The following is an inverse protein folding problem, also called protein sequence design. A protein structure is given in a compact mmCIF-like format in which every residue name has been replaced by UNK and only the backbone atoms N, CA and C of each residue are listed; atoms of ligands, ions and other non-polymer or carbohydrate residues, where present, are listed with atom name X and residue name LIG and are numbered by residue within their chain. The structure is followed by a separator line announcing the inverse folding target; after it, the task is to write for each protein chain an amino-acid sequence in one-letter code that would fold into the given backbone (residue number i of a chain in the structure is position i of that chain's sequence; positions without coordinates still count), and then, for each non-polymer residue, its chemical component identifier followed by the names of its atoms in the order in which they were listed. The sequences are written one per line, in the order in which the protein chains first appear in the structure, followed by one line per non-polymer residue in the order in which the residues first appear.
data_IF_525340754574
#
_entry.id   IF_525340754574
#
_cell.length_a   1.000
_cell.length_b   1.000
_cell.length_c   1.000
_cell.angle_alpha   90.00
_cell.angle_beta   90.00
_cell.angle_gamma   90.00
#
_symmetry.space_group_name_H-M   'P 1'
#
loop_
_entity.id
_entity.type
_entity.pdbx_description
1 polymer ?
2 non-polymer ?
3 water ?
#
# COMPACT_ATOMS: atom_id res chain seq x y z
N UNK A 5 13.22 19.01 6.91
CA UNK A 5 12.11 18.32 6.24
C UNK A 5 11.22 19.25 5.38
N UNK A 6 11.40 20.57 5.53
CA UNK A 6 10.65 21.56 4.76
C UNK A 6 11.49 21.90 3.53
N UNK A 7 10.88 21.73 2.35
CA UNK A 7 11.55 21.99 1.09
C UNK A 7 11.05 23.31 0.53
N UNK A 8 11.98 24.22 0.23
CA UNK A 8 11.64 25.49 -0.39
C UNK A 8 11.14 25.18 -1.83
N UNK A 9 10.07 25.84 -2.34
CA UNK A 9 9.62 25.56 -3.72
C UNK A 9 10.67 25.79 -4.80
N UNK A 10 11.62 26.71 -4.54
CA UNK A 10 12.71 26.99 -5.49
C UNK A 10 13.65 25.77 -5.63
N UNK A 11 13.52 24.79 -4.73
CA UNK A 11 14.38 23.60 -4.76
C UNK A 11 13.76 22.48 -5.61
N UNK A 12 12.61 22.74 -6.23
CA UNK A 12 11.93 21.70 -7.00
C UNK A 12 11.72 22.15 -8.42
N UNK A 13 11.88 21.21 -9.37
CA UNK A 13 11.52 21.46 -10.77
C UNK A 13 10.59 20.34 -11.16
N UNK A 14 9.51 20.71 -11.88
CA UNK A 14 8.51 19.77 -12.38
C UNK A 14 8.79 19.58 -13.84
N UNK A 15 8.92 18.31 -14.26
CA UNK A 15 9.23 18.02 -15.65
C UNK A 15 8.05 17.43 -16.40
N UNK A 16 7.46 16.37 -15.87
CA UNK A 16 6.41 15.69 -16.61
C UNK A 16 5.36 15.11 -15.66
N UNK A 17 4.07 15.27 -15.99
CA UNK A 17 3.02 14.63 -15.20
C UNK A 17 3.02 13.16 -15.51
N UNK A 18 2.98 12.36 -14.45
CA UNK A 18 2.98 10.89 -14.62
C UNK A 18 1.68 10.22 -14.13
N UNK A 19 0.90 10.91 -13.31
CA UNK A 19 -0.35 10.34 -12.80
C UNK A 19 -1.22 11.41 -12.17
N UNK A 20 -2.51 11.16 -12.11
CA UNK A 20 -3.44 12.08 -11.50
C UNK A 20 -4.63 11.29 -10.98
N UNK A 21 -5.27 11.80 -9.96
CA UNK A 21 -6.45 11.14 -9.45
C UNK A 21 -7.20 12.00 -8.48
N UNK A 22 -8.04 11.33 -7.68
CA UNK A 22 -8.75 11.95 -6.61
C UNK A 22 -7.62 12.13 -5.62
N UNK A 23 -7.45 13.38 -5.22
CA UNK A 23 -6.49 13.92 -4.26
C UNK A 23 -5.38 14.76 -4.84
N UNK A 24 -5.06 14.56 -6.12
CA UNK A 24 -4.00 15.36 -6.71
C UNK A 24 -3.26 14.76 -7.88
N UNK A 25 -2.11 15.35 -8.18
CA UNK A 25 -1.29 15.02 -9.35
C UNK A 25 0.08 14.55 -8.93
N UNK A 26 0.69 13.68 -9.74
CA UNK A 26 2.06 13.24 -9.48
C UNK A 26 2.90 13.64 -10.70
N UNK A 27 4.04 14.30 -10.45
CA UNK A 27 5.00 14.67 -11.50
C UNK A 27 6.33 14.02 -11.27
N UNK A 28 7.03 13.74 -12.35
CA UNK A 28 8.44 13.39 -12.33
C UNK A 28 9.10 14.78 -12.25
N UNK A 29 10.09 14.91 -11.38
CA UNK A 29 10.80 16.17 -11.28
C UNK A 29 12.16 15.96 -10.67
N UNK A 30 12.78 17.07 -10.32
CA UNK A 30 14.10 17.05 -9.68
C UNK A 30 14.07 17.89 -8.41
N UNK A 31 14.86 17.43 -7.44
CA UNK A 31 15.03 18.12 -6.17
C UNK A 31 16.49 18.52 -6.10
N UNK A 32 16.70 19.81 -5.90
CA UNK A 32 18.01 20.44 -5.86
C UNK A 32 19.03 19.72 -4.98
N UNK A 33 20.20 19.40 -5.60
CA UNK A 33 21.39 18.79 -5.00
C UNK A 33 21.13 17.40 -4.45
N UNK A 34 20.01 16.80 -4.83
CA UNK A 34 19.61 15.50 -4.32
C UNK A 34 19.41 14.48 -5.44
N UNK A 35 18.21 14.44 -6.10
CA UNK A 35 17.96 13.45 -7.13
C UNK A 35 16.67 13.74 -7.88
N UNK A 36 16.35 12.83 -8.81
CA UNK A 36 15.05 12.75 -9.47
C UNK A 36 14.09 12.34 -8.36
N UNK A 37 12.88 12.90 -8.40
CA UNK A 37 11.86 12.63 -7.40
C UNK A 37 10.51 12.50 -8.06
N UNK A 38 9.55 11.96 -7.31
CA UNK A 38 8.13 12.01 -7.65
C UNK A 38 7.54 13.06 -6.72
N UNK A 39 6.81 14.02 -7.29
CA UNK A 39 6.23 15.09 -6.50
C UNK A 39 4.72 14.98 -6.57
N UNK A 40 4.07 14.89 -5.41
CA UNK A 40 2.62 14.87 -5.36
C UNK A 40 2.13 16.27 -5.00
N UNK A 41 1.28 16.86 -5.85
CA UNK A 41 0.64 18.14 -5.51
C UNK A 41 -0.73 17.83 -5.01
N UNK A 42 -1.10 18.40 -3.84
CA UNK A 42 -2.36 18.09 -3.14
C UNK A 42 -3.44 19.11 -3.47
N UNK A 43 -4.60 18.63 -3.93
CA UNK A 43 -5.76 19.45 -4.21
C UNK A 43 -6.31 20.02 -2.89
N UNK A 44 -6.76 21.28 -2.90
CA UNK A 44 -7.32 21.93 -1.73
C UNK A 44 -8.53 21.13 -1.21
N UNK A 45 -8.55 20.90 0.10
CA UNK A 45 -9.63 20.16 0.77
C UNK A 45 -9.53 18.65 0.73
N UNK A 46 -8.52 18.07 0.04
CA UNK A 46 -8.37 16.61 -0.05
C UNK A 46 -7.76 16.03 1.21
N UNK A 47 -6.88 16.78 1.87
CA UNK A 47 -6.21 16.28 3.07
C UNK A 47 -6.17 17.32 4.19
N UNK A 48 -6.01 16.82 5.44
CA UNK A 48 -5.80 17.71 6.56
C UNK A 48 -4.30 18.00 6.54
N UNK A 49 -3.92 19.12 5.90
CA UNK A 49 -2.53 19.48 5.76
C UNK A 49 -1.89 19.72 7.09
N UNK A 50 -2.62 20.39 8.01
CA UNK A 50 -2.10 20.67 9.34
C UNK A 50 -1.80 19.40 10.12
N UNK A 51 -2.68 18.38 10.06
CA UNK A 51 -2.46 17.11 10.76
C UNK A 51 -1.23 16.42 10.16
N UNK A 52 -1.10 16.47 8.84
CA UNK A 52 0.05 15.85 8.17
C UNK A 52 1.36 16.53 8.57
N UNK A 53 1.39 17.86 8.55
CA UNK A 53 2.57 18.66 8.89
C UNK A 53 3.08 18.33 10.30
N UNK A 54 2.15 18.05 11.24
CA UNK A 54 2.41 17.64 12.63
C UNK A 54 3.15 16.31 12.69
N UNK A 55 2.81 15.37 11.79
CA UNK A 55 3.34 14.01 11.75
C UNK A 55 4.49 13.81 10.74
N UNK A 56 4.73 14.78 9.86
CA UNK A 56 5.74 14.65 8.78
C UNK A 56 7.15 14.28 9.23
N UNK A 57 7.70 14.97 10.23
CA UNK A 57 9.06 14.69 10.72
C UNK A 57 9.23 13.21 11.10
N UNK A 58 8.29 12.64 11.88
CA UNK A 58 8.28 11.22 12.29
C UNK A 58 8.22 10.28 11.07
N UNK A 59 7.33 10.57 10.11
CA UNK A 59 7.20 9.79 8.86
C UNK A 59 8.47 9.79 8.03
N UNK A 60 9.21 10.88 8.09
CA UNK A 60 10.44 11.00 7.33
C UNK A 60 11.60 10.30 7.94
N UNK A 61 11.56 10.17 9.26
CA UNK A 61 12.59 9.48 10.01
C UNK A 61 12.47 7.96 9.86
N UNK A 62 11.25 7.46 9.53
CA UNK A 62 11.06 6.03 9.25
C UNK A 62 11.89 5.78 7.99
N UNK A 63 12.72 4.76 8.02
CA UNK A 63 13.58 4.47 6.87
C UNK A 63 13.87 2.99 6.78
N UNK A 64 13.56 2.43 5.63
CA UNK A 64 13.82 1.02 5.38
C UNK A 64 13.93 0.85 3.88
N UNK A 65 14.82 -0.04 3.38
CA UNK A 65 14.94 -0.20 1.94
C UNK A 65 13.67 -0.64 1.22
N UNK A 66 12.69 -1.19 1.96
CA UNK A 66 11.47 -1.66 1.34
C UNK A 66 10.32 -0.70 1.56
N UNK A 67 10.63 0.55 1.98
CA UNK A 67 9.62 1.58 2.12
C UNK A 67 9.96 2.75 1.19
N UNK A 68 8.96 3.24 0.42
CA UNK A 68 9.18 4.43 -0.42
C UNK A 68 9.41 5.61 0.55
N UNK A 69 10.53 6.29 0.36
CA UNK A 69 10.92 7.41 1.23
C UNK A 69 10.20 8.72 0.94
N UNK A 70 9.70 9.35 1.99
CA UNK A 70 9.18 10.74 1.95
C UNK A 70 10.43 11.62 2.21
N UNK A 71 10.81 12.46 1.24
CA UNK A 71 12.02 13.29 1.37
C UNK A 71 11.73 14.62 2.02
N UNK A 72 10.49 15.08 1.92
CA UNK A 72 10.12 16.36 2.50
C UNK A 72 8.82 16.92 1.98
N UNK A 73 8.48 18.11 2.49
CA UNK A 73 7.20 18.74 2.23
C UNK A 73 7.45 20.18 1.82
N UNK A 74 6.82 20.61 0.74
CA UNK A 74 6.92 21.98 0.27
C UNK A 74 5.60 22.63 0.70
N UNK A 75 5.66 23.46 1.75
CA UNK A 75 4.45 24.02 2.36
C UNK A 75 4.32 25.55 2.39
N UNK A 76 5.28 26.28 1.82
CA UNK A 76 5.34 27.76 1.79
C UNK A 76 4.21 28.43 1.00
N UNK A 77 3.58 27.68 0.11
CA UNK A 77 2.53 28.18 -0.76
C UNK A 77 1.51 27.09 -1.04
N UNK A 78 0.27 27.51 -1.30
CA UNK A 78 -0.82 26.60 -1.63
C UNK A 78 -0.83 26.46 -3.15
N UNK A 79 -0.97 25.24 -3.71
CA UNK A 79 -1.14 23.93 -3.04
C UNK A 79 0.16 23.37 -2.46
N UNK A 80 0.06 22.54 -1.42
CA UNK A 80 1.30 21.95 -0.88
C UNK A 80 1.75 20.78 -1.76
N UNK A 81 3.02 20.40 -1.61
CA UNK A 81 3.62 19.29 -2.36
C UNK A 81 4.35 18.38 -1.41
N UNK A 82 4.30 17.07 -1.71
CA UNK A 82 5.03 16.06 -0.98
C UNK A 82 6.04 15.45 -1.93
N UNK A 83 7.29 15.29 -1.49
CA UNK A 83 8.37 14.85 -2.36
C UNK A 83 8.80 13.44 -1.97
N UNK A 84 8.79 12.53 -2.93
CA UNK A 84 9.10 11.13 -2.68
C UNK A 84 10.19 10.61 -3.54
N UNK A 85 10.81 9.55 -3.04
CA UNK A 85 11.73 8.74 -3.79
C UNK A 85 11.03 8.30 -5.10
N UNK A 86 11.69 8.50 -6.23
CA UNK A 86 11.11 8.11 -7.53
C UNK A 86 11.24 6.61 -7.74
N UNK A 87 10.10 5.96 -8.05
CA UNK A 87 10.05 4.50 -8.30
C UNK A 87 9.83 4.29 -9.79
N UNK A 88 10.92 3.90 -10.48
CA UNK A 88 10.96 3.85 -11.94
C UNK A 88 9.86 3.11 -12.67
N UNK A 89 9.35 2.03 -12.06
CA UNK A 89 8.32 1.24 -12.71
C UNK A 89 6.89 1.39 -12.25
N UNK A 90 6.65 2.44 -11.48
CA UNK A 90 5.30 2.79 -11.07
C UNK A 90 4.68 1.81 -10.10
N UNK A 91 3.36 1.83 -10.04
CA UNK A 91 2.66 0.98 -9.08
C UNK A 91 2.60 -0.45 -9.49
N UNK A 92 2.60 -1.31 -8.49
CA UNK A 92 2.57 -2.75 -8.69
C UNK A 92 1.29 -3.22 -9.37
N UNK A 93 0.13 -2.65 -9.03
CA UNK A 93 -1.11 -3.05 -9.68
C UNK A 93 -1.04 -2.94 -11.19
N UNK A 94 -0.57 -1.80 -11.69
CA UNK A 94 -0.48 -1.62 -13.13
C UNK A 94 0.67 -2.41 -13.73
N UNK A 95 1.77 -2.57 -13.00
CA UNK A 95 2.93 -3.33 -13.46
C UNK A 95 2.51 -4.79 -13.72
N UNK A 96 1.70 -5.35 -12.82
CA UNK A 96 1.22 -6.73 -12.99
C UNK A 96 0.24 -6.84 -14.15
N UNK A 97 -0.75 -5.93 -14.22
CA UNK A 97 -1.74 -5.94 -15.28
C UNK A 97 -1.16 -5.79 -16.67
N UNK A 98 -0.20 -4.88 -16.85
CA UNK A 98 0.39 -4.61 -18.16
C UNK A 98 1.35 -5.70 -18.65
N UNK A 99 1.86 -6.52 -17.72
CA UNK A 99 2.82 -7.58 -18.03
C UNK A 99 2.30 -8.95 -17.68
N UNK A 100 0.98 -9.09 -17.60
CA UNK A 100 0.29 -10.35 -17.31
C UNK A 100 0.81 -11.41 -18.25
N UNK A 101 1.18 -12.57 -17.71
CA UNK A 101 1.71 -13.66 -18.52
C UNK A 101 3.23 -13.68 -18.59
N UNK A 102 3.91 -12.63 -18.08
CA UNK A 102 5.38 -12.56 -18.13
C UNK A 102 6.01 -12.74 -16.75
N UNK A 103 5.30 -13.41 -15.84
CA UNK A 103 5.83 -13.62 -14.51
C UNK A 103 5.91 -15.07 -14.14
N UNK A 104 7.05 -15.46 -13.61
CA UNK A 104 7.23 -16.78 -13.02
C UNK A 104 6.64 -16.71 -11.61
N UNK A 105 6.08 -17.83 -11.14
CA UNK A 105 5.55 -17.88 -9.78
C UNK A 105 6.63 -17.48 -8.75
N UNK A 106 7.92 -17.83 -8.97
CA UNK A 106 8.98 -17.43 -8.02
C UNK A 106 9.13 -15.90 -7.94
N UNK A 107 8.96 -15.20 -9.06
CA UNK A 107 9.10 -13.76 -9.10
C UNK A 107 7.94 -13.16 -8.29
N UNK A 108 6.71 -13.67 -8.50
CA UNK A 108 5.53 -13.19 -7.77
C UNK A 108 5.69 -13.42 -6.27
N UNK A 109 6.26 -14.57 -5.85
CA UNK A 109 6.54 -14.77 -4.45
C UNK A 109 7.61 -13.79 -3.94
N UNK A 110 8.65 -13.52 -4.74
CA UNK A 110 9.68 -12.58 -4.34
C UNK A 110 9.12 -11.17 -4.17
N UNK A 111 8.09 -10.79 -4.96
CA UNK A 111 7.45 -9.47 -4.82
C UNK A 111 6.69 -9.42 -3.47
N UNK A 112 6.00 -10.53 -3.11
CA UNK A 112 5.32 -10.65 -1.81
C UNK A 112 6.30 -10.61 -0.66
N UNK A 113 7.49 -11.21 -0.84
CA UNK A 113 8.52 -11.19 0.19
C UNK A 113 9.01 -9.77 0.44
N UNK A 114 9.19 -8.98 -0.63
CA UNK A 114 9.65 -7.61 -0.49
C UNK A 114 8.64 -6.79 0.31
N UNK A 115 7.35 -6.94 -0.03
CA UNK A 115 6.30 -6.21 0.70
C UNK A 115 6.27 -6.68 2.15
N UNK A 116 6.39 -7.99 2.40
CA UNK A 116 6.37 -8.51 3.75
C UNK A 116 7.53 -7.97 4.58
N UNK A 117 8.71 -7.81 3.95
CA UNK A 117 9.87 -7.24 4.65
C UNK A 117 9.58 -5.82 5.10
N UNK A 118 9.02 -5.02 4.22
CA UNK A 118 8.65 -3.64 4.56
C UNK A 118 7.61 -3.61 5.67
N UNK A 119 6.61 -4.48 5.55
CA UNK A 119 5.55 -4.58 6.56
C UNK A 119 6.06 -5.07 7.91
N UNK A 120 7.02 -6.00 7.90
CA UNK A 120 7.58 -6.47 9.18
C UNK A 120 8.31 -5.31 9.86
N UNK A 121 8.96 -4.42 9.10
CA UNK A 121 9.62 -3.27 9.69
C UNK A 121 8.57 -2.32 10.28
N UNK A 122 7.48 -2.04 9.52
CA UNK A 122 6.41 -1.18 10.05
C UNK A 122 5.78 -1.76 11.31
N UNK A 123 5.56 -3.08 11.33
CA UNK A 123 4.98 -3.75 12.49
C UNK A 123 5.88 -3.57 13.71
N UNK A 124 7.20 -3.74 13.53
CA UNK A 124 8.16 -3.58 14.63
C UNK A 124 8.20 -2.14 15.11
N UNK A 125 8.03 -1.20 14.18
CA UNK A 125 8.01 0.25 14.44
C UNK A 125 6.66 0.73 14.97
N UNK A 126 5.65 -0.17 15.08
CA UNK A 126 4.29 0.18 15.51
C UNK A 126 3.66 1.24 14.61
N UNK A 127 3.81 1.03 13.28
CA UNK A 127 3.22 1.88 12.28
C UNK A 127 2.20 0.97 11.58
N UNK A 128 0.95 1.41 11.57
CA UNK A 128 -0.15 0.72 10.90
C UNK A 128 -0.32 1.34 9.53
N UNK A 129 -0.30 0.50 8.49
CA UNK A 129 -0.46 1.01 7.16
C UNK A 129 -1.88 1.56 6.92
N UNK A 130 -2.89 0.75 7.22
CA UNK A 130 -4.34 1.04 7.10
C UNK A 130 -4.93 0.78 5.72
N UNK A 131 -4.12 0.86 4.63
CA UNK A 131 -4.69 0.65 3.31
C UNK A 131 -3.73 -0.04 2.37
N UNK A 132 -3.12 -1.15 2.84
CA UNK A 132 -2.14 -1.88 2.02
C UNK A 132 -2.81 -2.55 0.84
N UNK A 133 -2.32 -2.27 -0.35
CA UNK A 133 -2.89 -2.83 -1.57
C UNK A 133 -1.88 -2.74 -2.68
N UNK A 134 -2.07 -3.55 -3.76
CA UNK A 134 -1.09 -3.50 -4.85
C UNK A 134 -0.92 -2.08 -5.47
N UNK A 135 -2.04 -1.30 -5.47
CA UNK A 135 -2.01 0.08 -5.98
C UNK A 135 -1.06 1.00 -5.23
N UNK A 136 -0.71 0.68 -3.97
CA UNK A 136 0.25 1.55 -3.31
C UNK A 136 1.60 0.92 -3.04
N UNK A 137 1.85 -0.25 -3.66
CA UNK A 137 3.19 -0.79 -3.66
C UNK A 137 3.79 -0.30 -4.96
N UNK A 138 5.08 0.01 -4.94
CA UNK A 138 5.75 0.56 -6.13
C UNK A 138 6.90 -0.28 -6.54
N UNK A 139 7.21 -0.26 -7.83
CA UNK A 139 8.24 -1.13 -8.39
C UNK A 139 9.47 -0.30 -8.77
N UNK A 140 10.63 -0.70 -8.28
CA UNK A 140 11.88 -0.02 -8.59
C UNK A 140 12.76 -0.81 -9.52
N UNK A 141 14.07 -0.53 -9.46
CA UNK A 141 15.12 -1.19 -10.21
C UNK A 141 15.18 -2.67 -9.83
N UNK A 142 15.36 -3.56 -10.82
CA UNK A 142 15.46 -5.03 -10.68
C UNK A 142 14.21 -5.69 -10.04
N UNK A 143 13.02 -5.08 -10.29
CA UNK A 143 11.72 -5.53 -9.79
C UNK A 143 11.60 -5.50 -8.28
N UNK A 144 12.39 -4.64 -7.60
CA UNK A 144 12.29 -4.47 -6.14
C UNK A 144 10.91 -3.85 -5.90
N UNK A 145 10.17 -4.37 -4.90
CA UNK A 145 8.89 -3.79 -4.52
C UNK A 145 9.04 -3.09 -3.22
N UNK A 146 8.45 -1.89 -3.15
CA UNK A 146 8.49 -1.10 -1.91
C UNK A 146 7.07 -0.71 -1.51
N UNK A 147 6.83 -0.61 -0.22
CA UNK A 147 5.52 -0.23 0.31
C UNK A 147 5.46 1.31 0.40
N UNK A 148 4.31 1.90 0.06
CA UNK A 148 4.16 3.34 0.23
C UNK A 148 2.83 3.63 0.89
N UNK A 149 2.67 4.89 1.33
CA UNK A 149 1.38 5.37 1.81
C UNK A 149 0.90 4.83 3.14
N UNK A 150 1.80 4.21 3.90
CA UNK A 150 1.48 3.76 5.24
C UNK A 150 1.03 4.94 6.09
N UNK A 151 -0.14 4.79 6.68
CA UNK A 151 -0.72 5.78 7.58
C UNK A 151 -1.39 6.95 6.89
N UNK A 152 -1.29 7.05 5.55
CA UNK A 152 -1.82 8.24 4.87
C UNK A 152 -3.33 8.42 4.91
N UNK A 153 -4.12 7.32 5.06
CA UNK A 153 -5.58 7.52 5.12
C UNK A 153 -5.99 8.29 6.37
N UNK A 154 -5.07 8.45 7.34
CA UNK A 154 -5.37 9.25 8.53
C UNK A 154 -5.65 10.68 8.12
N UNK A 155 -5.04 11.15 6.99
CA UNK A 155 -5.13 12.53 6.58
C UNK A 155 -6.16 12.80 5.49
N UNK A 156 -6.81 11.77 4.94
CA UNK A 156 -7.82 11.95 3.91
C UNK A 156 -9.06 12.59 4.54
N UNK A 157 -9.56 13.69 3.94
CA UNK A 157 -10.72 14.38 4.50
C UNK A 157 -12.08 13.90 4.04
N UNK A 158 -12.17 13.23 2.88
CA UNK A 158 -13.45 12.76 2.39
C UNK A 158 -13.89 11.60 3.25
N UNK A 159 -14.91 11.82 4.09
CA UNK A 159 -15.39 10.75 4.97
C UNK A 159 -15.94 9.55 4.19
N UNK A 160 -16.24 9.71 2.89
CA UNK A 160 -16.69 8.59 2.08
C UNK A 160 -15.58 7.59 1.82
N UNK A 161 -14.30 8.03 1.93
CA UNK A 161 -13.18 7.09 1.76
C UNK A 161 -12.70 6.57 3.10
N UNK A 162 -12.85 7.38 4.18
CA UNK A 162 -12.26 6.99 5.47
C UNK A 162 -13.23 6.31 6.44
N UNK A 163 -14.52 6.61 6.37
CA UNK A 163 -15.51 5.98 7.25
C UNK A 163 -15.71 4.55 6.75
N UNK A 164 -15.79 3.58 7.67
CA UNK A 164 -15.96 2.19 7.27
C UNK A 164 -17.27 1.92 6.49
N UNK A 165 -18.28 2.81 6.62
CA UNK A 165 -19.55 2.70 5.91
C UNK A 165 -19.61 3.67 4.71
N UNK A 166 -18.50 4.35 4.43
CA UNK A 166 -18.43 5.31 3.33
C UNK A 166 -18.61 4.64 1.99
N UNK A 167 -19.21 5.35 1.03
CA UNK A 167 -19.44 4.80 -0.32
C UNK A 167 -18.16 4.50 -1.12
N UNK A 168 -17.03 5.09 -0.70
CA UNK A 168 -15.74 4.91 -1.36
C UNK A 168 -14.75 4.18 -0.45
N UNK A 169 -15.24 3.60 0.66
CA UNK A 169 -14.34 2.94 1.57
C UNK A 169 -13.66 1.73 0.91
N UNK A 170 -12.32 1.58 1.04
CA UNK A 170 -11.62 0.45 0.39
C UNK A 170 -11.83 -0.87 1.13
N UNK A 171 -13.10 -1.31 1.17
CA UNK A 171 -13.51 -2.52 1.88
C UNK A 171 -12.84 -3.80 1.37
N UNK A 172 -12.42 -3.79 0.09
CA UNK A 172 -11.84 -5.01 -0.48
C UNK A 172 -10.60 -5.47 0.26
N UNK A 173 -9.89 -4.55 0.95
CA UNK A 173 -8.66 -4.89 1.68
C UNK A 173 -8.87 -4.87 3.18
N UNK A 174 -10.13 -4.61 3.63
CA UNK A 174 -10.36 -4.45 5.05
C UNK A 174 -10.72 -5.72 5.78
N UNK A 175 -10.12 -5.92 6.96
CA UNK A 175 -10.50 -7.04 7.81
C UNK A 175 -11.88 -6.77 8.43
N UNK A 176 -12.54 -7.78 8.99
CA UNK A 176 -13.86 -7.53 9.59
C UNK A 176 -13.86 -6.49 10.70
N UNK A 177 -12.81 -6.43 11.53
CA UNK A 177 -12.78 -5.40 12.58
C UNK A 177 -12.55 -3.99 12.07
N UNK A 178 -11.92 -3.88 10.88
CA UNK A 178 -11.78 -2.60 10.21
C UNK A 178 -13.10 -2.20 9.55
N UNK A 179 -13.74 -3.08 8.78
CA UNK A 179 -14.99 -2.65 8.17
C UNK A 179 -16.12 -2.47 9.18
N UNK A 180 -16.00 -3.10 10.36
CA UNK A 180 -17.01 -2.95 11.39
C UNK A 180 -16.75 -1.77 12.30
N UNK A 181 -15.50 -1.59 12.76
CA UNK A 181 -15.20 -0.63 13.82
C UNK A 181 -14.03 0.30 13.55
N UNK A 182 -13.39 0.22 12.36
CA UNK A 182 -12.17 0.99 12.10
C UNK A 182 -11.10 0.64 13.15
N UNK A 183 -11.08 -0.65 13.58
CA UNK A 183 -10.14 -1.14 14.56
C UNK A 183 -8.86 -1.59 13.85
N UNK A 184 -8.02 -0.62 13.58
CA UNK A 184 -6.76 -0.84 12.87
C UNK A 184 -5.67 -1.37 13.75
N UNK A 185 -4.85 -2.28 13.18
CA UNK A 185 -3.73 -2.85 13.90
C UNK A 185 -2.80 -3.51 12.89
N UNK A 186 -1.63 -4.00 13.34
CA UNK A 186 -0.79 -4.72 12.37
C UNK A 186 -1.48 -5.97 11.90
N UNK A 187 -2.36 -6.56 12.72
CA UNK A 187 -3.13 -7.72 12.27
C UNK A 187 -4.20 -7.37 11.24
N UNK A 188 -4.76 -6.12 11.25
CA UNK A 188 -5.65 -5.78 10.15
C UNK A 188 -4.81 -5.56 8.87
N UNK A 189 -3.54 -5.06 9.01
CA UNK A 189 -2.63 -4.95 7.85
C UNK A 189 -2.32 -6.37 7.30
N UNK A 190 -2.23 -7.41 8.18
CA UNK A 190 -1.97 -8.78 7.73
C UNK A 190 -3.11 -9.24 6.84
N UNK A 191 -4.37 -8.93 7.21
CA UNK A 191 -5.49 -9.27 6.34
C UNK A 191 -5.29 -8.61 4.96
N UNK A 192 -4.99 -7.31 4.95
CA UNK A 192 -4.77 -6.62 3.68
C UNK A 192 -3.63 -7.23 2.88
N UNK A 193 -2.57 -7.67 3.57
CA UNK A 193 -1.42 -8.32 2.92
C UNK A 193 -1.88 -9.62 2.24
N UNK A 194 -2.81 -10.35 2.84
CA UNK A 194 -3.33 -11.54 2.18
C UNK A 194 -4.04 -11.20 0.88
N UNK A 195 -4.79 -10.09 0.87
CA UNK A 195 -5.47 -9.64 -0.33
C UNK A 195 -4.42 -9.18 -1.34
N UNK A 196 -3.38 -8.44 -0.89
CA UNK A 196 -2.29 -8.06 -1.78
C UNK A 196 -1.65 -9.30 -2.40
N UNK A 197 -1.41 -10.37 -1.60
CA UNK A 197 -0.80 -11.58 -2.19
C UNK A 197 -1.71 -12.12 -3.29
N UNK A 198 -3.04 -12.08 -3.04
CA UNK A 198 -3.97 -12.55 -4.07
C UNK A 198 -3.88 -11.67 -5.32
N UNK A 199 -3.75 -10.32 -5.15
CA UNK A 199 -3.61 -9.43 -6.31
C UNK A 199 -2.34 -9.78 -7.06
N UNK A 200 -1.24 -10.05 -6.36
CA UNK A 200 0.03 -10.37 -7.00
C UNK A 200 -0.07 -11.70 -7.77
N UNK A 201 -0.54 -12.76 -7.11
CA UNK A 201 -0.57 -14.07 -7.74
C UNK A 201 -1.65 -14.16 -8.81
N UNK A 202 -2.62 -13.22 -8.81
CA UNK A 202 -3.62 -13.19 -9.86
C UNK A 202 -3.18 -12.23 -10.97
N UNK A 203 -1.95 -11.70 -10.89
CA UNK A 203 -1.38 -10.78 -11.87
C UNK A 203 -2.23 -9.50 -12.06
N UNK A 204 -2.69 -8.93 -10.94
CA UNK A 204 -3.39 -7.66 -10.94
C UNK A 204 -4.88 -7.71 -11.12
N UNK A 205 -5.52 -8.86 -10.88
CA UNK A 205 -6.99 -8.93 -10.90
C UNK A 205 -7.53 -8.11 -9.70
N UNK A 206 -8.74 -7.56 -9.84
CA UNK A 206 -9.36 -6.78 -8.77
C UNK A 206 -10.04 -7.76 -7.81
N UNK A 207 -9.70 -7.73 -6.51
CA UNK A 207 -10.37 -8.64 -5.56
C UNK A 207 -11.85 -8.32 -5.45
N UNK A 208 -12.67 -9.37 -5.43
CA UNK A 208 -14.15 -9.23 -5.30
C UNK A 208 -14.65 -8.30 -6.40
N UNK A 209 -14.19 -8.59 -7.63
CA UNK A 209 -14.59 -7.83 -8.80
C UNK A 209 -16.09 -7.87 -8.87
N UNK A 210 -16.66 -6.73 -9.09
CA UNK A 210 -18.11 -6.56 -9.19
C UNK A 210 -18.93 -6.75 -7.92
N UNK A 211 -18.32 -6.81 -6.76
CA UNK A 211 -19.11 -6.92 -5.54
C UNK A 211 -19.17 -5.52 -4.93
N UNK A 212 -20.37 -5.11 -4.48
CA UNK A 212 -20.55 -3.81 -3.84
C UNK A 212 -19.94 -3.88 -2.45
N UNK A 213 -19.75 -2.71 -1.80
CA UNK A 213 -19.18 -2.70 -0.45
C UNK A 213 -20.08 -3.54 0.48
N UNK A 214 -21.41 -3.41 0.38
CA UNK A 214 -22.32 -4.18 1.24
C UNK A 214 -22.19 -5.67 1.01
N UNK A 215 -22.05 -6.09 -0.25
CA UNK A 215 -21.88 -7.49 -0.60
C UNK A 215 -20.57 -8.05 -0.04
N UNK A 216 -19.47 -7.28 -0.12
CA UNK A 216 -18.16 -7.77 0.39
C UNK A 216 -18.30 -8.02 1.92
N UNK A 217 -18.89 -7.08 2.65
CA UNK A 217 -19.10 -7.24 4.08
C UNK A 217 -19.91 -8.50 4.39
N UNK A 218 -21.02 -8.71 3.68
CA UNK A 218 -21.86 -9.89 3.97
C UNK A 218 -21.14 -11.19 3.64
N UNK A 219 -20.46 -11.24 2.49
CA UNK A 219 -19.75 -12.43 2.01
C UNK A 219 -18.66 -12.81 2.99
N UNK A 220 -17.82 -11.83 3.38
CA UNK A 220 -16.70 -12.10 4.29
C UNK A 220 -17.25 -12.56 5.65
N UNK A 221 -18.29 -11.87 6.14
CA UNK A 221 -18.86 -12.22 7.44
C UNK A 221 -19.45 -13.61 7.50
N UNK A 222 -19.82 -14.19 6.33
CA UNK A 222 -20.42 -15.51 6.24
C UNK A 222 -19.43 -16.58 5.79
N UNK A 223 -18.15 -16.22 5.75
CA UNK A 223 -17.08 -17.16 5.47
C UNK A 223 -16.53 -17.20 4.06
N UNK A 224 -17.06 -16.39 3.11
CA UNK A 224 -16.52 -16.42 1.73
C UNK A 224 -15.07 -15.92 1.77
N UNK A 225 -14.22 -16.51 0.92
CA UNK A 225 -12.84 -16.06 0.77
C UNK A 225 -12.47 -16.12 -0.69
N UNK A 226 -11.53 -15.27 -1.08
CA UNK A 226 -11.02 -15.24 -2.45
C UNK A 226 -10.52 -16.61 -2.92
N UNK A 227 -10.80 -16.94 -4.19
CA UNK A 227 -10.39 -18.23 -4.77
C UNK A 227 -8.87 -18.29 -4.97
N UNK A 228 -8.34 -19.50 -5.09
CA UNK A 228 -6.92 -19.68 -5.34
C UNK A 228 -6.52 -19.26 -6.76
N UNK A 229 -5.62 -18.28 -6.90
CA UNK A 229 -5.14 -17.93 -8.24
C UNK A 229 -4.34 -19.09 -8.84
N UNK A 230 -4.38 -19.24 -10.17
CA UNK A 230 -3.66 -20.30 -10.90
C UNK A 230 -2.18 -20.39 -10.51
N UNK A 231 -1.51 -19.22 -10.39
CA UNK A 231 -0.08 -19.18 -10.10
C UNK A 231 0.31 -19.39 -8.64
N UNK A 232 -0.67 -19.43 -7.73
CA UNK A 232 -0.37 -19.66 -6.31
C UNK A 232 -0.30 -21.15 -6.01
N UNK A 233 0.82 -21.60 -5.43
CA UNK A 233 0.93 -23.00 -5.03
C UNK A 233 0.01 -23.30 -3.84
N UNK A 234 -0.11 -24.57 -3.51
CA UNK A 234 -0.94 -24.94 -2.36
C UNK A 234 -0.44 -24.21 -1.11
N UNK A 235 0.91 -24.19 -0.92
CA UNK A 235 1.52 -23.56 0.25
C UNK A 235 1.24 -22.05 0.27
N UNK A 236 1.31 -21.39 -0.90
CA UNK A 236 1.06 -19.94 -0.98
C UNK A 236 -0.38 -19.61 -0.67
N UNK A 237 -1.33 -20.39 -1.21
CA UNK A 237 -2.74 -20.17 -0.90
C UNK A 237 -3.05 -20.45 0.56
N UNK A 238 -2.34 -21.40 1.19
CA UNK A 238 -2.57 -21.68 2.60
C UNK A 238 -2.18 -20.43 3.42
N UNK A 239 -1.05 -19.78 3.07
CA UNK A 239 -0.61 -18.55 3.76
C UNK A 239 -1.64 -17.42 3.56
N UNK A 240 -2.17 -17.23 2.32
CA UNK A 240 -3.22 -16.22 2.07
C UNK A 240 -4.39 -16.43 3.01
N UNK A 241 -4.86 -17.71 3.15
CA UNK A 241 -5.99 -18.01 4.02
C UNK A 241 -5.70 -17.76 5.47
N UNK A 242 -4.44 -17.95 5.90
CA UNK A 242 -4.10 -17.61 7.28
C UNK A 242 -4.22 -16.12 7.56
N UNK A 243 -3.97 -15.29 6.52
CA UNK A 243 -4.11 -13.83 6.68
C UNK A 243 -5.56 -13.45 6.86
N UNK A 244 -6.48 -14.28 6.31
CA UNK A 244 -7.91 -14.01 6.35
C UNK A 244 -8.67 -14.69 7.48
N UNK A 245 -8.01 -15.02 8.56
CA UNK A 245 -8.75 -15.57 9.69
C UNK A 245 -9.63 -14.47 10.26
N UNK A 246 -10.85 -14.85 10.62
CA UNK A 246 -11.79 -13.89 11.16
C UNK A 246 -11.26 -13.09 12.37
N UNK A 247 -10.65 -13.78 13.36
CA UNK A 247 -10.11 -13.16 14.55
C UNK A 247 -8.69 -12.67 14.27
N UNK A 248 -8.35 -11.39 14.58
CA UNK A 248 -6.96 -10.92 14.33
C UNK A 248 -5.94 -11.71 15.12
N UNK A 249 -6.32 -12.19 16.31
CA UNK A 249 -5.41 -12.99 17.16
C UNK A 249 -4.96 -14.27 16.45
N UNK A 250 -5.78 -14.81 15.54
CA UNK A 250 -5.48 -16.06 14.85
C UNK A 250 -4.62 -15.85 13.59
N UNK A 251 -4.48 -14.60 13.16
CA UNK A 251 -3.69 -14.29 11.98
C UNK A 251 -2.20 -14.27 12.38
N UNK A 252 -1.31 -14.65 11.47
CA UNK A 252 0.13 -14.56 11.80
C UNK A 252 0.60 -13.11 11.83
N UNK A 253 1.56 -12.79 12.69
CA UNK A 253 2.19 -11.47 12.64
C UNK A 253 3.05 -11.40 11.35
N UNK A 254 3.46 -10.18 10.92
CA UNK A 254 4.38 -10.09 9.79
C UNK A 254 5.74 -10.73 10.07
N UNK A 255 6.16 -10.78 11.35
CA UNK A 255 7.43 -11.46 11.68
C UNK A 255 7.36 -12.93 11.33
N UNK A 256 6.19 -13.56 11.60
CA UNK A 256 5.94 -14.97 11.31
C UNK A 256 5.76 -15.16 9.82
N UNK A 257 4.94 -14.29 9.16
CA UNK A 257 4.75 -14.38 7.72
C UNK A 257 6.09 -14.28 6.97
N UNK A 258 6.98 -13.36 7.42
CA UNK A 258 8.24 -13.17 6.71
C UNK A 258 9.04 -14.48 6.71
N UNK A 259 9.11 -15.16 7.87
CA UNK A 259 9.85 -16.42 7.91
C UNK A 259 9.12 -17.48 7.06
N UNK A 260 7.76 -17.58 7.16
CA UNK A 260 7.01 -18.60 6.43
C UNK A 260 7.17 -18.46 4.94
N UNK A 261 7.05 -17.22 4.45
CA UNK A 261 7.22 -16.99 3.00
C UNK A 261 8.63 -17.22 2.56
N UNK A 262 9.64 -16.80 3.37
CA UNK A 262 11.04 -17.06 3.01
C UNK A 262 11.29 -18.57 2.92
N UNK A 263 10.71 -19.35 3.85
CA UNK A 263 10.91 -20.81 3.86
C UNK A 263 10.35 -21.39 2.58
N UNK A 264 9.16 -20.92 2.15
CA UNK A 264 8.52 -21.38 0.92
C UNK A 264 9.37 -21.02 -0.31
N UNK A 265 9.90 -19.79 -0.38
CA UNK A 265 10.73 -19.34 -1.48
C UNK A 265 12.05 -20.07 -1.56
N UNK A 266 12.70 -20.27 -0.41
CA UNK A 266 14.03 -20.92 -0.35
C UNK A 266 13.97 -22.39 -0.62
N UNK A 267 12.76 -22.99 -0.51
CA UNK A 267 12.33 -24.38 -0.73
C UNK A 267 12.46 -25.26 0.51
X LIG B 1 -1.12 12.35 -0.15
X LIG B 1 -1.24 9.61 -0.48
X LIG B 1 -0.04 11.69 -0.69
X LIG B 1 6.68 6.80 -9.17
X LIG B 1 -2.25 11.66 0.23
X LIG B 1 1.50 7.34 -11.62
X LIG B 1 2.55 7.73 -10.58
X LIG B 1 2.87 8.84 -4.39
X LIG B 1 1.57 9.94 -2.60
X LIG B 1 4.68 7.16 -8.32
X LIG B 1 -0.21 4.82 -10.35
X LIG B 1 -3.64 12.09 2.28
X LIG B 1 4.43 7.52 -2.51
X LIG B 1 4.61 7.31 -3.88
X LIG B 1 3.43 8.37 -2.08
X LIG B 1 -2.32 10.28 0.08
X LIG B 1 5.17 7.43 -7.06
X LIG B 1 3.85 7.96 -4.83
X LIG B 1 2.66 9.05 -3.03
X LIG B 1 -0.12 10.31 -0.86
X LIG B 1 4.02 7.69 -6.25
X LIG B 1 6.55 7.36 -6.92
X LIG B 1 1.44 5.84 -11.77
X LIG B 1 2.06 5.51 -9.42
X LIG B 1 2.30 7.02 -9.25
X LIG B 1 -0.93 2.75 -9.43
X LIG B 1 -4.51 12.82 0.01
X LIG B 1 -0.54 4.18 -9.04
X LIG B 1 -3.31 12.50 0.86
X LIG B 1 5.38 6.82 -9.41
X LIG B 1 7.30 7.04 -8.00
X LIG B 1 2.93 7.58 -7.00
X LIG B 1 3.33 7.28 -8.24
X LIG B 1 1.10 5.26 -10.50
X LIG B 1 7.20 7.66 -5.72
X LIG B 1 0.99 9.62 -1.39
X LIG B 1 1.22 10.86 -3.32
X LIG B 1 -1.07 4.87 -11.23
#
# INVERSE_FOLDING_TARGET
GSGKWVIDPSELTFVQEIGSGQFGLVHLGYWLNKDKVAIKTIREGAMSEEDFIEEAEVMMKLSHPKLVQLYGVCLEQAPICLVFEFMEHGCLSDYLRTQRGLFAAETLLGMCLDVCEGMAYLEEACVIHRDLAARNCLVGENQVIKVSDFGMTRFVLDDQYTSSTGTKFPVKWASPEVFSFSRYSSKSDVWSFGVLMWEVFSEGKIPYENRSNSEVVEDISTGFRLYKPRLASTHVYQIMNHCWRERPEDRPAFSRLLRQLAEIAESGL
13J C4 C7 C6 C9 C13 C20 C21 C8 C18 C16 C19 C26 C1 C2 C3 C5 C10 C11 C12 C14 C15 C17 C22 C23 C24 C25 C27 C28 C29 N30 N31 N32 N33 N34 N35 N36 O37 O38
#
